data_IF_488467762417
#
_entry.id   IF_488467762417
#
_cell.length_a   1.000
_cell.length_b   1.000
_cell.length_c   1.000
_cell.angle_alpha   90.00
_cell.angle_beta   90.00
_cell.angle_gamma   90.00
#
_symmetry.space_group_name_H-M   'P 1'
#
loop_
_entity.id
_entity.type
_entity.pdbx_description
1 polymer ?
#
# COMPACT_ATOMS: atom_id res chain seq x y z
N UNK A 1 10.71 -17.25 16.61
CA UNK A 1 10.81 -18.31 15.28
C UNK A 1 11.87 -17.86 14.19
N UNK A 2 12.92 -18.87 14.43
CA UNK A 2 14.28 -18.52 13.51
C UNK A 2 13.56 -18.43 11.91
N UNK A 3 14.15 -17.41 11.42
CA UNK A 3 13.85 -17.41 9.94
C UNK A 3 15.18 -18.37 9.19
N UNK A 4 14.80 -19.09 8.64
CA UNK A 4 15.65 -19.87 7.79
C UNK A 4 17.20 -18.85 7.36
N UNK A 5 17.60 -18.63 7.24
CA UNK A 5 18.84 -18.04 6.64
C UNK A 5 18.94 -18.25 5.29
N UNK A 6 18.41 -17.73 4.20
CA UNK A 6 18.33 -17.77 2.55
C UNK A 6 19.85 -17.96 2.28
N UNK A 7 20.37 -18.90 1.55
CA UNK A 7 21.78 -19.16 1.44
C UNK A 7 21.55 -18.02 0.06
N UNK A 8 23.05 -17.55 -0.03
CA UNK A 8 23.24 -16.32 -0.90
C UNK A 8 23.19 -17.61 -2.33
N UNK A 9 23.76 -18.80 -2.38
CA UNK A 9 24.22 -20.03 -3.17
C UNK A 9 22.75 -20.54 -3.91
N UNK A 10 21.84 -20.54 -2.81
CA UNK A 10 20.35 -20.86 -3.18
C UNK A 10 19.84 -20.06 -4.01
N UNK A 11 19.96 -18.75 -2.97
CA UNK A 11 18.94 -17.62 -4.18
C UNK A 11 19.61 -17.25 -5.79
N UNK A 12 20.90 -17.40 -5.87
CA UNK A 12 21.40 -16.76 -7.57
C UNK A 12 20.70 -18.63 -7.82
N UNK A 13 21.19 -19.71 -7.82
CA UNK A 13 20.55 -20.62 -8.37
C UNK A 13 19.49 -20.78 -8.42
N UNK A 14 18.12 -20.16 -7.86
CA UNK A 14 16.98 -19.44 -7.75
C UNK A 14 16.55 -18.62 -8.74
N UNK A 15 17.33 -18.00 -8.57
CA UNK A 15 17.13 -16.67 -9.40
C UNK A 15 17.94 -17.24 -11.41
N UNK A 16 18.83 -18.20 -11.42
CA UNK A 16 19.04 -18.79 -12.55
C UNK A 16 18.02 -19.85 -13.13
N UNK A 17 17.35 -20.25 -12.28
CA UNK A 17 16.16 -21.57 -12.94
C UNK A 17 15.65 -20.59 -13.56
N UNK A 18 15.28 -19.38 -12.88
CA UNK A 18 13.81 -18.41 -13.03
C UNK A 18 14.08 -18.02 -14.19
N UNK A 19 15.22 -17.70 -15.17
CA UNK A 19 15.76 -17.23 -16.05
C UNK A 19 15.88 -18.17 -17.19
N UNK A 20 15.58 -19.30 -16.77
CA UNK A 20 15.37 -20.60 -18.18
C UNK A 20 14.26 -20.79 -18.15
N UNK A 21 13.07 -20.15 -17.50
CA UNK A 21 11.62 -20.41 -17.65
C UNK A 21 11.27 -19.61 -18.80
N UNK A 22 10.87 -19.73 -19.88
CA UNK A 22 9.63 -18.96 -20.47
C UNK A 22 8.73 -18.09 -19.47
N UNK A 23 9.00 -16.76 -19.44
CA UNK A 23 7.68 -15.93 -18.94
C UNK A 23 6.74 -16.33 -19.54
N UNK A 24 6.05 -16.82 -18.76
CA UNK A 24 4.55 -17.29 -19.10
C UNK A 24 3.79 -15.99 -19.27
N UNK A 25 2.58 -15.52 -19.73
CA UNK A 25 1.40 -14.52 -19.45
C UNK A 25 0.68 -14.48 -18.38
N UNK A 26 0.68 -15.67 -17.74
CA UNK A 26 0.19 -15.58 -16.58
C UNK A 26 1.10 -15.27 -15.28
N UNK A 27 2.02 -15.03 -15.59
CA UNK A 27 2.98 -14.33 -14.57
C UNK A 27 2.71 -12.80 -14.79
N UNK A 28 2.76 -12.00 -15.56
CA UNK A 28 2.01 -10.86 -15.68
C UNK A 28 0.70 -10.45 -15.33
N UNK A 29 -0.40 -11.49 -14.78
CA UNK A 29 -1.12 -11.55 -13.89
C UNK A 29 -0.86 -11.45 -12.19
N UNK A 30 0.34 -11.80 -11.84
CA UNK A 30 0.39 -12.07 -10.83
C UNK A 30 0.77 -10.15 -10.32
N UNK A 31 0.86 -9.47 -11.13
CA UNK A 31 1.21 -7.84 -10.61
C UNK A 31 -0.60 -7.29 -11.43
N UNK A 32 -1.83 -7.15 -10.99
CA UNK A 32 -2.65 -6.59 -11.03
C UNK A 32 -2.31 -5.29 -11.40
N UNK A 33 -1.79 -4.52 -12.98
CA UNK A 33 -1.98 -2.80 -13.03
C UNK A 33 -3.17 -1.87 -12.89
N UNK A 34 -4.08 -2.77 -11.91
CA UNK A 34 -5.44 -2.34 -11.44
C UNK A 34 -5.49 -2.24 -9.66
N UNK A 35 -6.04 -1.26 -8.95
CA UNK A 35 -6.37 -1.31 -8.25
C UNK A 35 -5.24 -0.92 -7.15
N UNK A 36 -4.90 -0.95 -5.94
CA UNK A 36 -3.94 -0.51 -4.97
C UNK A 36 -2.69 -1.70 -5.13
N UNK A 37 -1.75 -0.99 -5.82
CA UNK A 37 -0.68 -1.82 -6.47
C UNK A 37 0.70 -1.44 -5.21
N UNK A 38 0.32 -0.81 -4.74
CA UNK A 38 2.17 -0.55 -3.79
C UNK A 38 1.68 -0.13 -2.52
N UNK A 39 0.43 -1.12 -2.07
CA UNK A 39 -0.07 -1.29 -0.56
C UNK A 39 -0.05 0.68 0.11
N UNK A 40 -0.70 0.81 1.21
CA UNK A 40 -0.33 1.53 1.33
C UNK A 40 1.01 2.27 2.76
N UNK A 41 0.98 3.50 2.69
CA UNK A 41 2.18 3.81 3.64
C UNK A 41 1.96 5.05 4.72
N UNK A 42 2.68 4.64 5.72
CA UNK A 42 1.97 6.43 6.52
C UNK A 42 3.63 7.27 6.90
N UNK A 43 3.74 8.16 6.62
CA UNK A 43 4.71 9.05 7.54
C UNK A 43 4.42 10.14 8.32
N UNK A 44 5.81 10.56 9.06
CA UNK A 44 5.42 11.74 10.24
C UNK A 44 4.71 12.79 9.77
N UNK A 45 3.63 12.99 10.35
CA UNK A 45 3.68 14.69 10.08
C UNK A 45 3.66 15.65 11.58
N UNK A 46 3.15 16.53 11.64
CA UNK A 46 3.63 17.10 12.51
C UNK A 46 2.48 17.26 13.99
N UNK A 47 3.08 16.88 15.31
CA UNK A 47 2.27 17.04 16.85
C UNK A 47 1.20 15.25 16.42
N UNK A 48 -0.30 15.77 15.87
CA UNK A 48 -0.93 14.84 15.89
C UNK A 48 -1.71 14.71 14.57
N UNK A 49 -1.10 15.16 13.68
CA UNK A 49 -0.75 14.58 12.25
C UNK A 49 -0.26 13.48 11.37
N UNK A 50 -0.99 12.65 11.16
CA UNK A 50 -0.30 11.67 9.97
C UNK A 50 -0.57 11.91 8.40
N UNK A 51 0.48 11.81 7.90
CA UNK A 51 0.37 11.51 6.46
C UNK A 51 0.80 10.31 5.90
N UNK A 52 -0.44 9.97 5.19
CA UNK A 52 -1.29 8.14 4.35
C UNK A 52 -0.80 8.90 3.17
N UNK A 53 -0.14 7.59 2.38
CA UNK A 53 0.11 7.37 1.09
C UNK A 53 -0.59 6.27 0.79
N UNK A 54 -0.76 6.15 -0.73
CA UNK A 54 -0.76 4.93 -1.45
C UNK A 54 -0.63 5.32 -2.88
N UNK A 55 -1.33 4.15 -3.85
CA UNK A 55 -1.14 4.23 -5.21
C UNK A 55 -2.48 3.31 -5.60
N UNK A 56 -3.40 4.27 -6.69
CA UNK A 56 -4.29 3.20 -6.90
C UNK A 56 -4.20 3.35 -8.59
N UNK A 57 -4.39 2.53 -9.51
CA UNK A 57 -4.62 2.13 -10.82
C UNK A 57 -5.66 2.22 -11.18
N UNK A 58 -6.35 2.74 -11.69
CA UNK A 58 -7.60 2.98 -12.04
C UNK A 58 -7.78 1.95 -13.21
N UNK A 59 -8.97 0.67 -14.38
CA UNK A 59 -9.02 0.49 -14.61
C UNK A 59 -9.05 0.97 -16.21
N UNK A 60 -9.73 2.07 -15.84
CA UNK A 60 -9.61 3.03 -16.83
C UNK A 60 -8.81 4.38 -17.28
N UNK A 61 -8.09 4.58 -16.21
CA UNK A 61 -7.05 5.40 -16.09
C UNK A 61 -7.74 6.78 -15.86
N UNK A 62 -9.03 6.51 -15.31
CA UNK A 62 -10.11 7.93 -14.69
C UNK A 62 -9.36 8.66 -13.09
N UNK A 63 -9.72 9.17 -12.75
CA UNK A 63 -9.40 9.81 -11.68
C UNK A 63 -10.68 9.02 -11.17
N UNK A 64 -9.82 8.32 -9.42
CA UNK A 64 -10.96 7.57 -8.30
C UNK A 64 -10.49 8.47 -6.97
N UNK A 65 -11.71 8.97 -6.91
CA UNK A 65 -11.80 9.10 -5.23
C UNK A 65 -11.76 8.02 -4.31
N UNK A 66 -10.26 8.33 -3.15
CA UNK A 66 -9.99 7.44 -2.30
C UNK A 66 -10.93 7.86 -1.31
N UNK A 67 -11.42 7.04 -0.10
CA UNK A 67 -11.96 6.76 1.07
C UNK A 67 -10.46 6.12 1.96
N UNK A 68 -10.66 7.26 2.80
CA UNK A 68 -9.86 6.91 3.94
C UNK A 68 -10.46 7.10 5.64
N UNK A 69 -10.38 5.55 6.31
CA UNK A 69 -10.62 5.77 7.77
C UNK A 69 -9.70 5.06 8.74
N UNK A 70 -9.52 6.00 9.83
CA UNK A 70 -8.48 5.37 10.66
C UNK A 70 -9.25 5.00 12.10
N UNK A 71 -8.84 4.25 12.34
CA UNK A 71 -9.62 3.47 13.94
C UNK A 71 -8.99 3.25 14.83
N UNK A 72 -9.60 3.14 16.32
CA UNK A 72 -8.62 2.79 17.38
C UNK A 72 -8.04 1.21 17.15
N UNK A 73 -9.47 0.31 16.89
CA UNK A 73 -9.91 -0.91 16.83
C UNK A 73 -9.04 -1.53 15.40
N UNK A 74 -8.65 -3.08 15.39
CA UNK A 74 -8.39 -3.69 13.64
C UNK A 74 -9.67 -3.66 13.23
N UNK A 75 -10.83 -4.25 14.00
CA UNK A 75 -12.07 -4.13 13.53
C UNK A 75 -12.76 -2.95 12.31
N UNK A 76 -11.97 -1.56 13.21
CA UNK A 76 -13.16 -0.52 12.22
C UNK A 76 -14.26 -0.53 12.86
N UNK A 77 -14.24 -0.76 14.37
CA UNK A 77 -15.59 -1.16 14.90
C UNK A 77 -15.92 0.52 15.79
N UNK A 78 -14.71 1.15 15.81
CA UNK A 78 -14.37 2.51 16.00
C UNK A 78 -13.51 3.49 15.49
N UNK A 79 -14.24 3.97 14.63
CA UNK A 79 -13.68 4.53 13.59
C UNK A 79 -13.42 5.97 13.82
N UNK A 80 -12.82 6.67 14.10
CA UNK A 80 -12.42 8.17 14.59
C UNK A 80 -11.97 9.47 13.61
N UNK A 81 -11.55 9.28 12.69
CA UNK A 81 -11.28 9.45 11.40
C UNK A 81 -11.43 9.09 10.06
N UNK A 82 -11.83 10.20 9.05
CA UNK A 82 -12.08 9.73 7.64
C UNK A 82 -11.69 10.77 6.67
N UNK A 83 -11.09 10.73 5.49
CA UNK A 83 -10.25 11.21 4.65
C UNK A 83 -10.75 11.05 3.00
N UNK A 84 -10.88 11.78 2.55
CA UNK A 84 -10.89 11.54 1.10
C UNK A 84 -9.72 12.07 0.23
N UNK A 85 -8.77 11.22 -0.87
CA UNK A 85 -7.93 11.45 -1.39
C UNK A 85 -8.12 11.08 -2.76
N UNK A 86 -7.50 12.24 -4.39
CA UNK A 86 -7.92 11.65 -5.40
C UNK A 86 -7.02 10.89 -5.87
N UNK A 87 -6.90 9.89 -6.74
CA UNK A 87 -5.71 9.25 -7.03
C UNK A 87 -6.42 9.34 -8.52
N UNK A 88 -5.36 10.00 -9.83
CA UNK A 88 -5.39 10.27 -10.95
C UNK A 88 -4.26 10.13 -11.87
N UNK A 89 -4.26 10.27 -13.01
CA UNK A 89 -3.67 10.53 -14.23
C UNK A 89 -2.24 11.64 -13.83
N UNK A 90 -2.66 12.89 -13.39
CA UNK A 90 -1.76 13.87 -13.07
C UNK A 90 -0.68 13.42 -11.62
N UNK A 91 -1.26 12.60 -10.55
CA UNK A 91 -0.56 12.13 -9.75
C UNK A 91 -0.07 10.49 -9.97
N UNK A 92 0.30 10.18 -11.16
CA UNK A 92 0.66 8.45 -11.86
C UNK A 92 -0.27 7.77 -10.55
N UNK A 93 -1.40 7.72 -10.19
CA UNK A 93 -2.12 7.23 -9.11
C UNK A 93 -1.82 7.31 -8.01
N UNK A 94 -1.27 8.48 -7.55
CA UNK A 94 -0.72 8.13 -6.34
C UNK A 94 -1.71 9.63 -5.08
N UNK A 95 -1.91 8.90 -4.47
CA UNK A 95 -2.36 9.91 -3.40
C UNK A 95 -2.39 9.98 -1.97
N UNK A 96 -2.26 11.36 -1.36
CA UNK A 96 -1.89 11.59 -0.36
C UNK A 96 -2.81 12.69 0.69
N UNK A 97 -3.05 11.87 1.69
CA UNK A 97 -4.03 12.90 2.47
C UNK A 97 -3.53 13.09 4.02
N UNK A 98 -2.92 14.08 4.51
CA UNK A 98 -2.53 14.71 6.27
C UNK A 98 -4.27 14.33 6.91
N UNK A 99 -4.03 13.78 7.92
CA UNK A 99 -5.02 13.16 8.77
C UNK A 99 -5.12 14.00 9.69
N UNK A 100 -5.22 15.39 10.70
CA UNK A 100 -4.75 15.82 11.67
C UNK A 100 -5.90 15.31 12.77
N UNK A 101 -5.31 15.75 14.16
CA UNK A 101 -6.29 15.02 14.99
C UNK A 101 -6.44 14.07 15.62
N UNK A 102 -5.17 13.13 15.62
CA UNK A 102 -5.10 12.01 16.14
C UNK A 102 -4.88 11.93 17.22
N UNK A 103 -4.99 10.57 18.16
CA UNK A 103 -4.29 10.54 19.65
C UNK A 103 -3.27 10.23 19.42
N UNK A 104 -1.86 11.05 20.46
CA UNK A 104 -0.93 10.76 20.42
C UNK A 104 -0.93 9.19 21.75
N UNK A 105 0.40 8.72 20.85
CA UNK A 105 0.79 7.19 21.86
C UNK A 105 -0.03 6.27 22.05
N UNK A 106 -0.80 6.35 21.09
CA UNK A 106 -2.08 4.98 20.48
C UNK A 106 -1.15 4.13 19.31
N UNK A 107 -1.53 3.08 18.96
CA UNK A 107 -1.72 2.15 17.75
C UNK A 107 -3.02 2.67 17.11
N UNK A 108 -3.08 2.85 16.04
CA UNK A 108 -3.99 3.47 15.33
C UNK A 108 -3.80 2.21 14.05
N UNK A 109 -5.28 2.13 13.58
CA UNK A 109 -5.29 0.99 11.93
C UNK A 109 -5.73 2.32 11.12
N UNK A 110 -5.55 2.04 9.62
CA UNK A 110 -5.60 2.40 8.68
C UNK A 110 -6.28 1.91 7.15
N UNK A 111 -7.55 2.16 6.68
CA UNK A 111 -8.04 1.48 5.30
C UNK A 111 -8.65 2.54 4.52
#
# INVERSE_FOLDING_TARGET
>A
AMRPAVDRRAFLAATAAGLLLPVRPALARLWPARGFTHGVASSYGTGDAVVLWTRHASATGAATILKLEVAEDEGFGRIIARAEALAGPDTWGTAQVAVPGLPAGKWLWYR
#
